data_IF_890140563265
#
_entry.id   IF_890140563265
#
_cell.length_a   1.000
_cell.length_b   1.000
_cell.length_c   1.000
_cell.angle_alpha   90.00
_cell.angle_beta   90.00
_cell.angle_gamma   90.00
#
_symmetry.space_group_name_H-M   'P 1'
#
loop_
_entity.id
_entity.type
_entity.pdbx_description
1 polymer ?
#
# COMPACT_ATOMS: atom_id res chain seq x y z
N UNK A 1 14.12 -0.99 23.15
CA UNK A 1 14.94 -1.45 22.34
C UNK A 1 14.59 -2.65 20.56
N UNK A 2 13.38 -3.67 21.60
CA UNK A 2 12.73 -4.33 20.64
C UNK A 2 11.43 -3.26 19.57
N UNK A 3 11.37 -2.34 19.72
CA UNK A 3 9.78 -1.33 19.29
C UNK A 3 10.52 -0.99 17.87
N UNK A 4 11.87 -0.42 17.66
CA UNK A 4 12.17 -0.07 16.85
C UNK A 4 12.61 -0.73 15.29
N UNK A 5 12.51 -2.00 15.56
CA UNK A 5 12.67 -2.99 14.12
C UNK A 5 10.96 -3.36 13.44
N UNK A 6 9.87 -3.09 14.57
CA UNK A 6 8.91 -3.04 13.82
C UNK A 6 7.98 -1.76 12.84
N UNK A 7 9.07 -0.71 13.41
CA UNK A 7 8.49 0.76 12.51
C UNK A 7 9.06 0.50 11.03
N UNK A 8 9.95 -0.31 10.45
CA UNK A 8 10.70 -0.74 9.02
C UNK A 8 9.91 -1.62 8.38
N UNK A 9 9.58 -2.75 9.25
CA UNK A 9 9.18 -3.63 9.01
C UNK A 9 7.05 -3.18 9.00
N UNK A 10 6.62 -2.74 9.19
CA UNK A 10 5.22 -2.32 9.07
C UNK A 10 5.26 -1.29 7.73
N UNK A 11 6.34 -0.40 7.66
CA UNK A 11 5.99 0.40 6.43
C UNK A 11 6.46 -0.32 4.90
N UNK A 12 7.21 -1.64 5.02
CA UNK A 12 7.47 -2.14 3.78
C UNK A 12 5.58 -3.32 3.77
N UNK A 13 4.96 -3.80 4.91
CA UNK A 13 4.27 -4.79 5.09
C UNK A 13 3.21 -4.25 4.82
N UNK A 14 2.72 -3.03 5.27
CA UNK A 14 1.83 -2.23 5.23
C UNK A 14 1.78 -1.96 3.19
N UNK A 15 3.18 -1.64 2.59
CA UNK A 15 2.98 -1.69 1.25
C UNK A 15 2.71 -2.87 0.57
N UNK A 16 3.01 -4.17 0.50
CA UNK A 16 2.78 -5.07 0.29
C UNK A 16 1.38 -5.74 0.59
N UNK A 17 0.62 -5.69 1.55
CA UNK A 17 -0.58 -6.16 1.85
C UNK A 17 -1.73 -5.64 1.07
N UNK A 18 -1.54 -4.24 0.32
CA UNK A 18 -1.97 -3.54 -0.57
C UNK A 18 -2.00 -3.98 -2.01
N UNK A 19 -1.21 -4.97 -2.50
CA UNK A 19 -0.90 -5.67 -3.28
C UNK A 19 -1.61 -6.41 -4.07
N UNK A 20 -3.51 -6.86 -2.99
CA UNK A 20 -4.48 -7.29 -3.86
C UNK A 20 -5.15 -6.45 -4.40
N UNK A 21 -5.17 -4.85 -3.60
CA UNK A 21 -5.83 -3.97 -4.23
C UNK A 21 -4.87 -2.77 -5.45
N UNK A 22 -3.37 -3.40 -5.75
CA UNK A 22 -3.14 -2.98 -6.63
C UNK A 22 -3.00 -3.28 -8.16
N UNK A 23 -3.89 -4.01 -8.12
CA UNK A 23 -4.37 -4.29 -9.67
C UNK A 23 -5.66 -3.54 -10.48
N UNK A 24 -5.72 -2.33 -9.76
CA UNK A 24 -5.66 -1.27 -10.48
C UNK A 24 -5.17 -1.10 -11.56
N UNK A 25 -5.25 -1.16 -12.98
CA UNK A 25 -4.57 -0.61 -14.53
C UNK A 25 -3.96 0.20 -14.01
N UNK A 26 -2.73 0.84 -14.05
CA UNK A 26 -2.15 2.17 -14.23
C UNK A 26 -1.94 3.29 -12.97
N UNK A 27 -3.29 3.63 -12.87
CA UNK A 27 -3.78 4.86 -12.31
C UNK A 27 -3.72 5.34 -10.88
N UNK A 28 -4.01 4.05 -10.00
CA UNK A 28 -4.42 4.05 -8.91
C UNK A 28 -3.67 3.33 -7.60
N UNK A 29 -2.30 2.95 -8.45
CA UNK A 29 -1.10 2.25 -7.50
C UNK A 29 -0.50 3.33 -7.06
N UNK A 30 -0.19 4.56 -7.14
CA UNK A 30 0.84 5.40 -6.45
C UNK A 30 0.11 5.84 -5.19
N UNK A 31 -0.72 5.90 -5.12
CA UNK A 31 -1.85 7.03 -3.91
C UNK A 31 -1.78 5.12 -2.82
N UNK A 32 -1.96 4.42 -2.70
CA UNK A 32 -1.71 3.85 -1.62
C UNK A 32 -0.16 3.28 -1.21
N UNK A 33 0.95 3.47 -1.72
CA UNK A 33 2.40 3.39 -1.38
C UNK A 33 2.33 4.65 -0.01
N UNK A 34 1.82 5.63 0.30
CA UNK A 34 2.07 6.47 1.17
C UNK A 34 1.65 6.22 2.00
N UNK A 35 0.45 5.94 2.39
CA UNK A 35 -0.77 5.80 3.64
C UNK A 35 -0.22 5.10 4.82
N UNK A 36 0.83 4.24 4.61
CA UNK A 36 2.01 3.96 5.42
C UNK A 36 2.52 4.59 6.99
N UNK A 37 2.40 5.91 6.87
CA UNK A 37 3.60 6.90 7.58
C UNK A 37 3.07 7.30 9.20
N UNK A 38 1.67 6.62 9.40
CA UNK A 38 1.70 7.24 11.03
C UNK A 38 1.39 5.97 11.84
N UNK A 39 1.83 5.06 12.27
CA UNK A 39 1.43 4.09 13.09
C UNK A 39 2.83 3.48 13.19
N UNK A 40 4.16 4.29 13.43
CA UNK A 40 5.32 3.66 14.24
C UNK A 40 5.40 3.81 15.89
N UNK A 41 5.72 3.08 16.93
CA UNK A 41 5.86 3.11 18.27
C UNK A 41 6.58 4.46 18.58
N UNK A 42 5.80 5.25 19.97
CA UNK A 42 6.09 6.09 19.98
C UNK A 42 7.74 6.38 21.16
N UNK A 43 8.62 6.70 19.62
CA UNK A 43 9.88 7.50 20.54
C UNK A 43 10.47 8.61 20.42
N UNK A 44 10.69 9.54 20.99
CA UNK A 44 11.42 11.25 20.86
C UNK A 44 11.48 11.45 19.90
N UNK A 45 10.94 12.44 18.85
CA UNK A 45 11.21 12.90 17.65
C UNK A 45 13.13 12.77 17.14
N UNK A 46 12.96 11.54 16.51
CA UNK A 46 14.41 10.89 15.85
C UNK A 46 14.27 10.75 14.44
N UNK A 47 15.89 10.74 13.98
CA UNK A 47 15.92 10.68 12.37
C UNK A 47 15.72 9.02 12.36
N UNK A 48 14.98 8.67 11.22
CA UNK A 48 15.25 7.54 10.89
C UNK A 48 16.45 6.76 11.03
N UNK A 49 16.30 5.52 11.24
CA UNK A 49 17.78 4.98 11.36
C UNK A 49 18.59 4.77 9.83
N UNK A 50 19.83 4.32 10.25
CA UNK A 50 20.68 4.58 9.17
C UNK A 50 20.62 2.91 8.80
N UNK A 51 20.15 2.52 7.56
CA UNK A 51 20.50 1.32 6.76
C UNK A 51 19.78 1.03 5.62
N UNK A 52 20.44 -0.17 4.93
CA UNK A 52 20.11 -0.21 3.74
C UNK A 52 19.11 -1.35 3.54
N UNK A 53 18.21 -1.31 2.89
CA UNK A 53 17.25 -2.87 2.71
C UNK A 53 17.04 -3.18 1.29
N UNK A 54 16.68 -4.49 1.04
CA UNK A 54 16.66 -5.19 -0.07
C UNK A 54 15.48 -5.99 0.04
N UNK A 55 14.43 -5.75 -1.36
CA UNK A 55 13.26 -6.53 -0.59
C UNK A 55 12.88 -7.72 -2.13
N UNK A 56 13.03 -8.42 -2.61
CA UNK A 56 12.06 -9.26 -3.50
C UNK A 56 10.80 -9.31 -3.18
N UNK A 57 9.85 -9.47 -3.85
CA UNK A 57 8.88 -9.20 -4.05
C UNK A 57 8.18 -10.10 -5.04
N UNK A 58 6.68 -11.49 -4.75
CA UNK A 58 6.12 -11.93 -5.93
C UNK A 58 4.58 -12.01 -5.49
N UNK A 59 4.02 -11.68 -6.52
CA UNK A 59 2.30 -11.80 -5.90
C UNK A 59 1.93 -12.84 -7.11
N UNK A 60 1.04 -13.72 -7.03
CA UNK A 60 0.51 -14.60 -7.88
C UNK A 60 -1.11 -14.79 -7.95
N UNK A 61 -2.31 -14.47 -8.19
CA UNK A 61 -3.61 -14.66 -7.98
C UNK A 61 -4.44 -13.31 -8.99
N UNK A 62 -5.51 -14.45 -9.59
CA UNK A 62 -6.55 -13.79 -10.51
C UNK A 62 -5.88 -13.87 -11.61
N UNK A 63 -5.25 -14.31 -12.20
CA UNK A 63 -4.35 -14.59 -13.78
C UNK A 63 -3.50 -13.47 -13.76
N UNK A 64 -3.27 -12.53 -12.75
CA UNK A 64 -1.78 -11.96 -12.66
C UNK A 64 -0.87 -12.48 -11.98
N UNK A 65 0.19 -12.06 -12.73
CA UNK A 65 1.70 -12.54 -11.55
C UNK A 65 2.41 -10.99 -11.61
N UNK A 66 2.82 -10.56 -10.54
CA UNK A 66 3.94 -9.30 -10.34
C UNK A 66 5.07 -9.50 -9.26
N UNK A 67 6.14 -9.34 -9.91
CA UNK A 67 7.42 -9.67 -9.19
C UNK A 67 8.47 -8.48 -9.30
N UNK A 68 9.42 -8.75 -8.64
CA UNK A 68 10.90 -7.64 -9.24
C UNK A 68 11.65 -7.58 -7.58
N UNK A 69 12.54 -6.65 -7.44
CA UNK A 69 13.39 -6.01 -6.54
C UNK A 69 12.99 -5.05 -6.14
N UNK A 70 13.04 -4.68 -4.78
CA UNK A 70 13.22 -2.95 -4.67
C UNK A 70 14.63 -2.90 -3.29
N UNK A 71 14.79 -1.72 -3.60
CA UNK A 71 16.34 -1.11 -2.58
C UNK A 71 15.89 0.15 -2.32
N UNK A 72 16.38 0.22 -0.83
CA UNK A 72 16.27 1.48 -0.35
C UNK A 72 17.68 1.13 0.63
N UNK A 73 17.73 2.56 0.49
CA UNK A 73 19.11 3.50 1.45
C UNK A 73 18.82 4.81 2.34
N UNK A 74 19.21 4.82 3.37
CA UNK A 74 19.40 5.79 4.01
C UNK A 74 20.76 6.36 4.75
N UNK A 75 20.99 7.40 4.96
CA UNK A 75 22.30 8.08 5.42
C UNK A 75 21.60 9.11 6.57
N UNK A 76 22.21 9.68 7.59
CA UNK A 76 22.04 10.06 8.49
C UNK A 76 23.30 11.03 8.37
N UNK A 77 23.38 12.76 8.94
CA UNK A 77 24.31 13.64 8.89
C UNK A 77 23.97 14.55 9.76
N UNK A 78 25.00 14.36 11.05
CA UNK A 78 25.27 15.88 11.97
C UNK A 78 23.55 15.71 12.77
N UNK A 79 23.74 14.29 12.89
CA UNK A 79 22.51 13.76 13.75
C UNK A 79 21.22 14.80 14.03
N UNK A 80 20.82 15.51 12.36
CA UNK A 80 20.12 16.58 12.50
C UNK A 80 19.28 15.97 10.88
N UNK A 81 20.03 15.55 9.93
CA UNK A 81 19.79 15.28 8.63
C UNK A 81 19.91 13.89 8.29
N UNK A 82 18.57 13.52 7.40
CA UNK A 82 18.81 12.08 6.42
C UNK A 82 18.08 12.19 5.38
N UNK A 83 19.34 11.47 4.61
CA UNK A 83 18.71 11.35 3.10
C UNK A 83 18.56 10.27 2.58
N UNK A 84 17.51 9.58 1.97
CA UNK A 84 17.34 8.43 1.37
C UNK A 84 16.92 8.49 -0.18
N UNK A 85 17.20 7.22 -0.56
CA UNK A 85 17.10 6.41 -1.73
C UNK A 85 16.75 5.80 -2.05
N UNK A 86 15.38 5.01 -3.19
CA UNK A 86 14.75 4.13 -3.01
C UNK A 86 14.63 4.05 -4.35
N UNK A 87 14.51 2.36 -4.71
CA UNK A 87 14.48 1.97 -6.22
C UNK A 87 13.15 0.90 -5.87
N UNK A 88 12.80 0.66 -7.03
CA UNK A 88 11.42 -0.24 -7.35
C UNK A 88 11.59 -1.04 -8.62
N UNK A 89 11.26 -2.17 -8.80
CA UNK A 89 10.60 -2.55 -10.09
C UNK A 89 9.59 -4.01 -10.10
N UNK A 90 8.76 -3.49 -10.75
CA UNK A 90 7.61 -4.83 -11.00
C UNK A 90 8.20 -5.33 -12.54
N UNK A 91 7.44 -6.23 -12.42
CA UNK A 91 7.51 -7.39 -14.07
C UNK A 91 5.95 -8.00 -13.59
N UNK A 92 4.98 -7.16 -14.47
CA UNK A 92 3.64 -7.90 -14.48
C UNK A 92 3.38 -8.50 -15.83
N UNK A 93 2.64 -9.66 -15.21
CA UNK A 93 2.10 -10.35 -16.34
C UNK A 93 0.51 -10.82 -16.46
N UNK A 94 -0.02 -10.40 -17.00
CA UNK A 94 -1.57 -9.91 -16.66
C UNK A 94 -1.90 -11.18 -18.19
N UNK A 95 -2.69 -12.20 -17.71
CA UNK A 95 -4.13 -12.98 -18.43
C UNK A 95 -5.41 -13.25 -17.28
N UNK A 96 -5.71 -11.70 -16.64
CA UNK A 96 -6.48 -11.77 -15.78
C UNK A 96 -7.78 -11.94 -16.75
N UNK A 97 -8.85 -11.86 -15.77
CA UNK A 97 -10.46 -12.40 -16.53
C UNK A 97 -10.95 -10.80 -17.53
N UNK A 98 -10.76 -9.67 -17.15
CA UNK A 98 -11.32 -8.81 -18.32
C UNK A 98 -9.92 -8.64 -19.12
N UNK A 99 -8.73 -9.31 -19.35
CA UNK A 99 -7.70 -9.35 -20.41
C UNK A 99 -8.22 -10.11 -21.16
N UNK A 100 -8.52 -11.38 -20.80
CA UNK A 100 -8.40 -12.97 -21.53
C UNK A 100 -9.91 -12.50 -22.24
N UNK A 101 -10.91 -11.33 -21.74
CA UNK A 101 -12.26 -11.41 -22.38
C UNK A 101 -12.18 -10.17 -23.68
N UNK A 102 -11.38 -9.76 -23.06
CA UNK A 102 -11.11 -8.33 -24.29
C UNK A 102 -9.95 -8.27 -25.14
N UNK A 103 -9.05 -8.89 -24.66
CA UNK A 103 -7.57 -8.15 -25.03
C UNK A 103 -6.56 -9.60 -24.94
N UNK A 104 -5.13 -9.66 -25.86
CA UNK A 104 -4.40 -10.85 -25.48
C UNK A 104 -3.82 -10.46 -23.86
N UNK A 105 -2.99 -11.50 -23.10
CA UNK A 105 -2.33 -11.42 -22.57
C UNK A 105 -1.31 -10.24 -22.63
N UNK A 106 -1.11 -10.07 -21.83
CA UNK A 106 0.30 -8.34 -21.71
C UNK A 106 1.51 -9.20 -20.69
N UNK A 107 2.24 -7.96 -21.01
CA UNK A 107 3.79 -8.30 -20.03
C UNK A 107 4.24 -6.69 -19.88
N UNK A 108 4.16 -5.80 -18.63
CA UNK A 108 4.35 -4.51 -18.28
C UNK A 108 5.44 -4.78 -17.51
N UNK A 109 6.41 -3.47 -17.63
CA UNK A 109 7.42 -2.77 -16.56
C UNK A 109 7.11 -2.01 -16.04
N UNK A 110 7.09 -1.93 -14.70
CA UNK A 110 7.33 -0.29 -13.81
C UNK A 110 8.43 -0.42 -13.11
N UNK A 111 9.24 0.56 -13.17
CA UNK A 111 9.97 1.24 -12.14
C UNK A 111 10.10 2.67 -12.22
N UNK A 112 10.03 2.57 -10.52
CA UNK A 112 9.97 3.50 -9.66
C UNK A 112 11.73 3.81 -9.18
N UNK A 113 11.28 5.20 -8.78
CA UNK A 113 12.82 6.15 -8.15
C UNK A 113 12.30 6.86 -7.20
N UNK A 114 13.14 7.00 -5.61
CA UNK A 114 12.19 8.05 -4.85
C UNK A 114 13.75 8.77 -4.52
N UNK A 115 13.58 9.58 -4.23
CA UNK A 115 14.26 10.72 -2.92
C UNK A 115 13.87 11.31 -2.13
N UNK A 116 14.17 11.45 -0.45
CA UNK A 116 13.71 11.89 0.19
C UNK A 116 14.65 12.64 1.22
N UNK A 117 14.30 13.39 1.35
CA UNK A 117 15.00 14.25 3.04
C UNK A 117 14.89 14.39 3.96
N UNK A 118 15.19 14.57 5.12
CA UNK A 118 14.47 14.79 6.13
C UNK A 118 15.81 15.18 7.26
N UNK A 119 14.62 16.57 8.20
CA UNK A 119 15.19 17.32 8.72
C UNK A 119 14.83 17.29 10.01
N UNK A 120 15.48 17.14 10.96
CA UNK A 120 15.38 16.78 12.83
C UNK A 120 15.28 18.78 13.29
N UNK A 121 14.43 18.72 13.96
CA UNK A 121 14.84 19.86 14.90
C UNK A 121 14.05 20.18 15.86
N UNK A 122 14.66 19.84 17.16
CA UNK A 122 14.19 19.26 19.05
C UNK A 122 13.26 18.03 18.39
N UNK A 123 12.06 18.31 18.90
CA UNK A 123 11.20 17.26 18.72
C UNK A 123 10.39 17.18 17.77
N UNK A 124 10.84 18.10 16.76
CA UNK A 124 9.58 18.07 15.49
C UNK A 124 10.34 17.54 13.89
N UNK A 125 10.08 16.26 13.45
CA UNK A 125 10.54 15.66 12.05
C UNK A 125 10.02 16.67 11.11
N UNK A 126 10.65 17.41 9.83
CA UNK A 126 10.07 17.80 8.66
C UNK A 126 10.62 17.24 7.34
N UNK A 127 10.08 16.28 6.94
CA UNK A 127 10.51 15.70 5.31
C UNK A 127 9.91 15.96 3.98
N UNK A 128 10.36 15.67 3.15
CA UNK A 128 10.25 16.26 1.74
C UNK A 128 10.53 14.98 1.00
N UNK A 129 9.83 14.34 0.19
CA UNK A 129 10.36 13.42 -0.57
C UNK A 129 9.79 13.61 -2.22
N UNK A 130 10.55 13.27 -3.40
CA UNK A 130 9.61 12.67 -4.48
C UNK A 130 9.79 11.65 -5.07
N UNK A 131 9.07 11.16 -5.65
CA UNK A 131 8.97 9.91 -6.48
C UNK A 131 8.50 9.98 -7.47
N UNK A 132 8.98 9.20 -9.14
CA UNK A 132 8.55 9.17 -9.89
C UNK A 132 8.52 7.80 -10.31
N UNK A 133 7.65 7.40 -10.94
CA UNK A 133 7.22 6.05 -11.67
C UNK A 133 6.79 5.95 -12.80
N UNK A 134 7.46 5.19 -13.94
CA UNK A 134 7.65 5.24 -15.25
C UNK A 134 7.06 3.68 -15.57
N UNK A 135 5.89 3.37 -16.61
CA UNK A 135 5.55 2.23 -17.29
C UNK A 135 5.51 2.52 -19.03
N UNK A 136 4.91 1.51 -19.88
CA UNK A 136 5.05 2.18 -21.18
C UNK A 136 3.71 2.85 -21.42
N UNK A 137 2.50 2.57 -20.41
CA UNK A 137 1.60 3.53 -20.84
C UNK A 137 0.65 4.35 -19.70
N UNK A 138 1.85 4.99 -18.38
CA UNK A 138 1.29 5.48 -17.23
C UNK A 138 2.46 5.95 -16.63
N UNK A 139 3.02 7.33 -16.98
CA UNK A 139 3.53 8.16 -15.68
C UNK A 139 3.63 9.05 -14.91
N UNK A 140 3.78 8.68 -14.05
CA UNK A 140 3.67 9.43 -12.19
C UNK A 140 4.43 10.05 -11.80
N UNK A 141 4.55 11.10 -11.01
CA UNK A 141 5.24 12.16 -10.56
C UNK A 141 4.93 12.43 -9.09
N UNK A 142 5.01 12.73 -8.03
CA UNK A 142 4.44 13.08 -7.05
C UNK A 142 5.75 13.59 -6.00
N UNK A 143 5.12 14.57 -5.21
CA UNK A 143 6.08 15.70 -4.15
C UNK A 143 5.53 15.30 -3.15
N UNK A 144 6.10 14.97 -1.77
CA UNK A 144 5.75 14.82 -0.69
C UNK A 144 6.39 15.28 0.46
N UNK A 145 5.25 16.26 1.49
CA UNK A 145 5.76 16.82 2.36
C UNK A 145 5.01 16.62 4.13
N UNK A 146 5.94 16.55 4.80
CA UNK A 146 5.12 15.93 6.08
C UNK A 146 6.22 16.82 6.92
N UNK A 147 5.74 16.55 8.38
CA UNK A 147 5.81 17.09 9.81
C UNK A 147 5.15 16.38 10.45
N UNK A 148 5.92 16.12 11.83
CA UNK A 148 5.72 15.17 12.72
C UNK A 148 6.78 15.95 14.03
N UNK A 149 5.33 15.84 15.05
CA UNK A 149 5.83 16.59 16.21
C UNK A 149 5.92 16.04 17.27
N UNK A 150 6.30 15.64 18.40
CA UNK A 150 6.32 14.69 19.86
C UNK A 150 6.35 15.78 20.95
N UNK A 151 5.27 15.54 21.61
CA UNK A 151 4.83 15.96 22.60
C UNK A 151 5.04 15.33 24.74
N UNK A 152 4.74 16.04 25.05
CA UNK A 152 5.00 15.42 26.28
C UNK A 152 6.04 14.34 26.73
N UNK A 153 6.88 14.62 26.26
CA UNK A 153 8.48 14.09 26.06
C UNK A 153 8.09 12.73 25.10
N UNK A 154 7.50 12.81 24.35
CA UNK A 154 7.53 11.41 23.76
C UNK A 154 5.88 10.46 23.82
N UNK A 155 5.16 10.85 24.48
CA UNK A 155 4.07 10.22 24.53
C UNK A 155 2.72 10.47 24.25
N UNK A 156 2.96 11.19 23.32
CA UNK A 156 2.12 11.68 22.30
C UNK A 156 2.52 12.75 20.96
N UNK A 157 2.26 11.87 19.74
CA UNK A 157 2.75 12.44 18.68
C UNK A 157 1.71 12.44 17.70
N UNK A 158 1.65 14.20 16.82
CA UNK A 158 0.83 14.67 15.90
C UNK A 158 1.52 14.79 14.55
N UNK A 159 1.15 13.90 13.12
CA UNK A 159 1.89 14.08 12.42
C UNK A 159 1.46 14.74 11.22
N UNK A 160 1.38 15.16 10.34
CA UNK A 160 0.57 16.14 9.13
C UNK A 160 1.61 15.54 7.71
N UNK A 161 0.19 15.39 6.64
CA UNK A 161 1.27 15.23 5.17
C UNK A 161 0.89 15.63 4.46
N UNK A 162 0.84 16.27 3.40
CA UNK A 162 0.67 17.06 1.98
C UNK A 162 1.58 16.20 0.83
N UNK A 163 0.76 15.64 -0.14
CA UNK A 163 1.53 15.21 -1.41
C UNK A 163 0.71 15.74 -2.46
N UNK A 164 1.53 15.97 -3.57
CA UNK A 164 0.57 16.81 -4.58
C UNK A 164 1.75 15.51 -5.84
N UNK A 165 0.76 14.74 -6.61
CA UNK A 165 0.44 13.95 -7.80
C UNK A 165 0.62 14.81 -9.31
N UNK A 166 1.09 14.47 -10.33
CA UNK A 166 0.73 14.75 -11.64
C UNK A 166 1.37 13.72 -12.48
N UNK A 167 0.39 12.75 -13.01
CA UNK A 167 0.43 12.10 -13.68
C UNK A 167 -0.36 12.14 -15.05
N UNK A 168 0.22 11.38 -15.81
CA UNK A 168 0.01 11.36 -17.66
C UNK A 168 -0.30 9.85 -17.87
N UNK A 169 -1.39 9.80 -18.64
CA UNK A 169 -1.99 8.02 -18.58
C UNK A 169 -2.08 8.22 -20.18
N UNK A 170 -1.33 7.15 -20.79
CA UNK A 170 -1.34 7.25 -22.43
C UNK A 170 -1.49 5.39 -22.72
N UNK A 171 -1.60 5.71 -24.30
CA UNK A 171 -2.21 4.33 -24.44
C UNK A 171 -0.74 3.73 -25.88
N UNK A 172 -0.53 2.50 -25.27
CA UNK A 172 0.72 2.43 -26.46
C UNK A 172 -0.02 1.99 -28.32
N UNK A 173 -0.91 1.73 -28.12
CA UNK A 173 -1.71 1.54 -29.33
C UNK A 173 -2.38 2.64 -30.34
N UNK A 174 -2.52 3.91 -29.71
CA UNK A 174 -2.98 4.82 -30.15
C UNK A 174 -2.06 6.03 -29.28
N UNK A 175 -2.50 7.24 -30.20
CA UNK A 175 -2.32 8.68 -29.58
C UNK A 175 -2.88 9.28 -28.56
N UNK A 176 -3.34 8.23 -27.81
CA UNK A 176 -4.09 8.75 -26.67
C UNK A 176 -3.37 9.40 -25.04
N UNK A 177 -3.33 10.35 -25.02
CA UNK A 177 -2.54 10.62 -23.47
C UNK A 177 -3.63 11.64 -22.97
N UNK A 178 -3.90 11.79 -21.39
CA UNK A 178 -4.78 12.66 -20.69
C UNK A 178 -3.60 12.43 -19.72
N UNK A 179 -4.28 13.45 -18.53
CA UNK A 179 -3.39 13.40 -17.15
C UNK A 179 -4.68 13.35 -16.17
N UNK A 180 -4.17 13.07 -14.66
CA UNK A 180 -4.81 13.31 -13.41
C UNK A 180 -3.31 13.86 -12.37
N UNK A 181 -4.54 14.83 -11.82
CA UNK A 181 -3.80 15.88 -10.90
C UNK A 181 -4.32 14.58 -9.70
N UNK A 182 -3.57 15.07 -8.64
CA UNK A 182 -4.01 14.33 -7.16
C UNK A 182 -3.17 14.82 -6.18
N UNK A 183 -3.88 15.20 -5.33
CA UNK A 183 -3.84 15.96 -4.16
C UNK A 183 -4.27 14.96 -2.82
N UNK A 184 -3.60 14.78 -1.72
CA UNK A 184 -3.71 13.75 -0.61
C UNK A 184 -2.94 14.92 0.47
N UNK A 185 -3.85 14.39 1.92
CA UNK A 185 -3.64 15.10 3.21
C UNK A 185 -3.97 14.27 3.77
N UNK A 186 -2.75 14.11 4.85
CA UNK A 186 -2.58 13.56 6.17
C UNK A 186 -3.01 13.54 7.40
N UNK A 187 -3.18 13.46 7.88
CA UNK A 187 -3.19 13.97 9.33
C UNK A 187 -3.34 12.29 10.55
N UNK A 188 -2.08 12.48 11.45
CA UNK A 188 -2.03 10.89 12.48
C UNK A 188 -2.04 11.84 13.68
N UNK A 189 -1.87 10.96 14.74
CA UNK A 189 -1.94 11.22 16.36
C UNK A 189 -2.19 9.61 16.76
N UNK A 190 -0.72 9.64 17.53
CA UNK A 190 0.08 8.71 18.17
C UNK A 190 -0.23 8.68 19.30
N UNK A 191 -0.48 7.88 20.45
CA UNK A 191 -0.55 8.16 21.91
C UNK A 191 -0.28 6.96 22.97
N UNK A 192 1.20 6.83 23.46
CA UNK A 192 1.18 5.97 24.41
C UNK A 192 -0.22 6.31 25.61
N UNK A 193 -0.64 5.11 25.58
CA UNK A 193 -1.86 5.07 27.05
C UNK A 193 -1.11 4.16 28.16
N UNK A 194 -0.71 3.42 28.01
CA UNK A 194 0.21 2.59 29.22
C UNK A 194 1.42 2.25 28.84
N UNK A 195 2.53 1.48 29.64
CA UNK A 195 4.02 1.41 28.97
C UNK A 195 3.79 0.16 28.35
N UNK A 196 2.57 -0.24 27.94
CA UNK A 196 2.17 -1.64 27.36
C UNK A 196 1.51 -1.34 25.92
N UNK A 197 0.78 -0.26 25.89
CA UNK A 197 -0.61 0.00 25.04
C UNK A 197 -0.07 1.32 24.42
N UNK A 198 -0.10 1.10 22.91
CA UNK A 198 0.27 2.12 22.03
C UNK A 198 -0.80 2.26 21.38
N UNK A 199 -1.76 3.31 21.02
CA UNK A 199 -3.17 3.35 20.14
C UNK A 199 -2.94 4.61 18.90
N UNK A 200 -3.21 4.66 17.16
CA UNK A 200 -2.91 5.46 16.56
C UNK A 200 -4.08 5.88 16.30
N UNK A 201 -4.72 7.10 15.83
CA UNK A 201 -5.69 7.56 15.05
C UNK A 201 -5.14 8.35 13.69
N UNK A 202 -5.62 7.91 12.46
CA UNK A 202 -5.21 8.48 11.66
C UNK A 202 -6.79 9.32 10.52
N UNK A 203 -6.18 10.03 9.75
CA UNK A 203 -7.41 10.25 8.54
C UNK A 203 -6.46 10.30 7.32
N UNK A 204 -7.42 10.19 6.12
CA UNK A 204 -6.68 10.55 4.67
C UNK A 204 -7.81 10.53 3.85
N UNK A 205 -7.27 11.91 3.16
CA UNK A 205 -8.01 12.68 2.43
C UNK A 205 -7.45 12.83 0.77
N UNK A 206 -8.51 12.02 -0.11
CA UNK A 206 -7.38 12.03 -1.47
C UNK A 206 -8.74 12.95 -2.02
N UNK A 207 -8.30 14.00 -2.99
CA UNK A 207 -8.83 14.44 -4.40
C UNK A 207 -8.25 14.41 -5.39
N UNK A 208 -8.52 14.01 -6.72
CA UNK A 208 -7.93 13.41 -7.68
C UNK A 208 -9.22 13.85 -8.95
N UNK A 209 -8.95 14.46 -9.90
CA UNK A 209 -9.10 15.02 -11.20
C UNK A 209 -8.43 14.80 -12.39
N UNK A 210 -9.20 14.35 -13.53
CA UNK A 210 -8.48 13.63 -14.51
C UNK A 210 -9.25 12.61 -15.26
N UNK A 211 -8.03 11.62 -15.85
CA UNK A 211 -8.70 10.54 -16.47
C UNK A 211 -8.36 9.46 -15.37
N UNK A 212 -9.43 8.88 -14.76
CA UNK A 212 -9.68 8.22 -13.82
C UNK A 212 -9.89 6.84 -13.70
N UNK A 213 -9.90 6.46 -15.35
CA UNK A 213 -10.31 4.89 -15.75
C UNK A 213 -9.46 4.28 -16.51
N UNK A 214 -9.09 2.75 -16.69
CA UNK A 214 -8.34 2.73 -17.80
C UNK A 214 -8.54 2.52 -18.98
N UNK A 215 -7.95 3.11 -19.89
CA UNK A 215 -8.15 3.26 -21.34
C UNK A 215 -8.42 2.24 -22.33
N UNK A 216 -7.65 0.94 -21.36
CA UNK A 216 -8.18 -0.36 -22.34
C UNK A 216 -8.85 -1.36 -21.58
N UNK A 217 -9.87 -0.66 -20.57
CA UNK A 217 -11.09 -1.61 -20.33
C UNK A 217 -12.62 -1.24 -20.61
N UNK A 218 -13.29 -2.19 -21.15
CA UNK A 218 -14.53 -1.97 -21.66
C UNK A 218 -15.66 -2.47 -20.25
N UNK A 219 -16.62 -1.71 -20.39
CA UNK A 219 -17.82 -2.07 -19.84
C UNK A 219 -18.72 -3.58 -20.85
N UNK A 220 -20.33 -3.84 -20.16
CA UNK A 220 -20.70 -4.56 -20.99
C UNK A 220 -22.51 -4.11 -21.26
N UNK A 221 -22.52 -4.13 -22.31
CA UNK A 221 -23.87 -3.73 -22.52
C UNK A 221 -24.50 -4.35 -23.27
N UNK A 222 -25.70 -5.10 -22.57
CA UNK A 222 -26.47 -6.20 -23.13
C UNK A 222 -25.76 -7.45 -23.96
N UNK A 223 -24.69 -7.84 -23.21
CA UNK A 223 -23.89 -8.63 -23.55
C UNK A 223 -22.51 -7.77 -24.46
N UNK A 224 -22.67 -6.56 -25.37
CA UNK A 224 -21.76 -6.09 -26.18
C UNK A 224 -20.52 -5.21 -25.24
N UNK A 225 -19.63 -5.44 -25.86
CA UNK A 225 -18.14 -4.72 -25.30
C UNK A 225 -18.32 -2.87 -25.55
N UNK A 226 -18.23 -2.40 -24.55
CA UNK A 226 -18.53 -0.95 -24.62
C UNK A 226 -17.14 0.15 -24.19
N UNK A 227 -16.50 0.72 -24.67
CA UNK A 227 -15.51 1.37 -23.65
C UNK A 227 -16.76 2.21 -22.28
N UNK A 228 -15.35 1.95 -21.30
CA UNK A 228 -15.59 2.60 -20.08
C UNK A 228 -15.46 4.00 -19.75
N UNK A 229 -16.69 4.76 -19.04
CA UNK A 229 -16.76 5.80 -18.82
C UNK A 229 -16.57 6.31 -17.18
N UNK A 230 -15.46 6.91 -16.92
CA UNK A 230 -15.44 7.48 -15.22
C UNK A 230 -16.22 8.76 -15.14
N UNK A 231 -16.37 9.43 -13.77
CA UNK A 231 -16.36 10.69 -13.49
C UNK A 231 -14.96 11.18 -14.17
N UNK A 232 -14.41 12.28 -13.64
CA UNK A 232 -13.15 12.74 -14.10
C UNK A 232 -13.21 13.16 -12.30
N UNK A 233 -13.51 13.26 -11.47
CA UNK A 233 -12.90 13.50 -10.14
C UNK A 233 -13.55 12.64 -8.97
N UNK A 234 -12.42 12.38 -8.30
CA UNK A 234 -13.01 11.41 -7.07
C UNK A 234 -12.62 12.02 -5.93
N UNK A 235 -13.34 12.11 -4.88
CA UNK A 235 -12.87 12.36 -3.43
C UNK A 235 -12.98 11.65 -2.63
N UNK A 236 -12.37 10.72 -1.85
CA UNK A 236 -11.34 9.94 -1.08
C UNK A 236 -11.59 10.12 0.05
N UNK A 237 -12.14 9.41 1.48
CA UNK A 237 -11.53 9.65 2.92
C UNK A 237 -11.49 8.29 3.67
N UNK A 238 -10.54 8.32 4.13
CA UNK A 238 -10.46 7.18 4.68
C UNK A 238 -9.76 7.31 6.75
N UNK A 239 -10.46 6.93 7.67
CA UNK A 239 -9.80 6.68 8.71
C UNK A 239 -9.59 5.40 9.50
N UNK A 240 -8.43 5.28 9.88
CA UNK A 240 -7.81 4.22 10.56
C UNK A 240 -7.55 4.43 12.06
N UNK A 241 -7.70 3.42 12.89
CA UNK A 241 -7.24 2.69 14.19
C UNK A 241 -6.34 2.13 14.45
N UNK A 242 -5.19 1.93 15.09
CA UNK A 242 -4.67 1.06 15.33
C UNK A 242 -4.35 1.41 16.94
N UNK A 243 -4.18 -0.30 17.59
CA UNK A 243 -3.62 -0.10 18.81
C UNK A 243 -2.77 -1.81 18.74
N UNK A 244 -1.54 -0.96 19.19
CA UNK A 244 -0.23 -2.18 20.07
C UNK A 244 -0.54 -2.69 21.09
N UNK A 245 -0.42 -3.80 21.82
CA UNK A 245 -0.32 -4.18 23.17
C UNK A 245 0.54 -5.30 23.20
N UNK A 246 1.26 -4.62 24.41
CA UNK A 246 2.55 -6.02 24.57
C UNK A 246 2.02 -6.86 25.91
N UNK A 247 2.29 -8.02 25.80
CA UNK A 247 1.93 -8.88 26.48
C UNK A 247 3.20 -9.45 27.55
N UNK A 248 3.38 -8.90 28.24
CA UNK A 248 4.61 -8.92 29.14
C UNK A 248 4.96 -10.63 29.67
N UNK A 249 4.30 -11.07 29.87
CA UNK A 249 3.67 -12.47 31.07
C UNK A 249 4.18 -13.59 30.02
N UNK A 250 4.15 -13.38 28.16
CA UNK A 250 3.84 -13.97 27.50
C UNK A 250 4.76 -13.61 26.82
N UNK A 251 5.58 -12.95 26.58
CA UNK A 251 6.38 -11.96 25.46
C UNK A 251 6.37 -12.06 24.22
N UNK A 252 4.53 -11.67 24.03
CA UNK A 252 4.18 -11.65 22.35
C UNK A 252 3.64 -9.82 22.57
N UNK A 253 3.64 -9.70 21.12
CA UNK A 253 2.58 -8.45 20.92
C UNK A 253 1.34 -8.51 19.89
N UNK A 254 0.29 -7.98 20.60
CA UNK A 254 -0.49 -8.62 19.25
C UNK A 254 -1.10 -6.92 18.86
N UNK A 255 -1.32 -6.32 17.48
CA UNK A 255 -1.66 -5.48 16.60
C UNK A 255 -3.21 -5.54 15.84
N UNK A 256 -3.86 -4.90 16.46
CA UNK A 256 -4.74 -4.68 15.99
C UNK A 256 -5.12 -3.45 15.12
N UNK A 257 -5.61 -3.30 13.58
CA UNK A 257 -5.90 -1.94 12.84
C UNK A 257 -7.23 -2.43 12.06
N UNK A 258 -8.06 -1.33 12.18
CA UNK A 258 -9.08 -0.64 11.58
C UNK A 258 -8.93 -0.09 11.16
N UNK A 259 -9.89 0.07 9.50
CA UNK A 259 -9.54 1.35 8.44
C UNK A 259 -10.74 1.54 7.99
N UNK A 260 -12.00 2.36 7.86
CA UNK A 260 -12.69 3.00 7.22
C UNK A 260 -12.44 3.62 5.91
N UNK A 261 -13.34 3.74 5.00
CA UNK A 261 -12.50 4.65 3.95
C UNK A 261 -14.40 4.41 2.90
N UNK A 262 -14.95 5.68 2.71
CA UNK A 262 -15.86 6.28 1.41
C UNK A 262 -15.59 7.09 0.32
N UNK A 263 -16.12 7.18 -0.53
CA UNK A 263 -15.71 7.76 -1.76
C UNK A 263 -17.09 8.95 -2.62
N UNK A 264 -16.59 9.40 -3.41
CA UNK A 264 -17.80 9.97 -3.92
C UNK A 264 -18.15 9.24 -4.94
N UNK A 265 -17.89 7.97 -5.35
CA UNK A 265 -18.11 7.13 -6.44
C UNK A 265 -18.89 6.15 -5.77
N UNK A 266 -19.27 6.51 -4.25
CA UNK A 266 -20.26 5.96 -3.69
C UNK A 266 -19.59 4.79 -2.59
N UNK A 267 -18.50 4.23 -2.94
CA UNK A 267 -17.95 3.04 -2.30
C UNK A 267 -17.34 3.31 -1.20
N UNK A 268 -17.95 2.31 -0.17
CA UNK A 268 -17.80 2.28 1.48
C UNK A 268 -16.97 1.10 1.87
N UNK A 269 -15.85 1.39 2.32
CA UNK A 269 -15.11 -0.27 2.69
C UNK A 269 -14.45 -0.15 4.06
N UNK A 270 -14.12 -1.26 4.28
CA UNK A 270 -14.07 -1.65 5.86
C UNK A 270 -13.10 -2.59 5.71
N UNK A 271 -11.50 -2.49 6.09
CA UNK A 271 -10.67 -3.49 6.55
C UNK A 271 -10.43 -3.75 8.07
N UNK A 272 -9.91 -4.61 8.17
CA UNK A 272 -9.74 -4.84 9.90
C UNK A 272 -8.55 -5.75 10.10
N UNK A 273 -7.35 -5.80 10.32
CA UNK A 273 -6.05 -6.63 10.36
C UNK A 273 -6.41 -6.87 11.95
N UNK A 274 -5.26 -8.30 11.89
CA UNK A 274 -5.30 -8.92 13.06
C UNK A 274 -3.50 -9.34 13.41
N UNK A 275 -2.36 -9.20 13.83
CA UNK A 275 -1.17 -9.69 13.68
C UNK A 275 -1.05 -9.83 15.20
N UNK A 276 -0.06 -11.41 15.62
CA UNK A 276 0.39 -11.21 16.60
C UNK A 276 1.68 -11.99 16.35
N UNK A 277 2.61 -11.09 17.02
CA UNK A 277 4.44 -11.44 17.29
C UNK A 277 4.98 -11.88 18.20
N UNK A 278 5.88 -13.13 17.81
CA UNK A 278 6.25 -12.76 19.37
C UNK A 278 8.18 -13.24 18.93
N UNK A 279 8.81 -12.90 19.83
CA UNK A 279 10.42 -13.18 19.99
C UNK A 279 10.70 -14.93 20.65
N UNK A 280 11.31 -16.02 19.51
CA UNK A 280 11.11 -17.20 20.01
C UNK A 280 12.64 -17.16 20.42
N UNK A 281 13.70 -16.56 20.29
CA UNK A 281 15.09 -16.42 20.84
C UNK A 281 15.28 -14.96 20.54
N UNK A 282 16.60 -14.49 20.80
CA UNK A 282 17.05 -13.27 21.22
C UNK A 282 17.54 -13.05 19.55
N UNK A 283 17.45 -13.86 18.14
CA UNK A 283 17.67 -13.97 16.87
C UNK A 283 16.37 -14.10 15.81
N UNK A 284 15.59 -14.57 16.12
CA UNK A 284 14.23 -15.11 15.81
C UNK A 284 13.11 -14.83 16.59
N UNK A 285 12.26 -14.18 14.93
CA UNK A 285 10.72 -13.50 15.62
C UNK A 285 10.10 -13.97 14.54
N UNK A 286 8.69 -14.42 15.45
CA UNK A 286 7.55 -15.43 14.17
C UNK A 286 6.31 -14.23 14.35
N UNK A 287 5.77 -13.99 12.99
CA UNK A 287 4.67 -13.20 13.32
C UNK A 287 3.22 -14.09 12.48
N UNK A 288 2.00 -13.87 13.03
CA UNK A 288 0.60 -14.19 12.17
C UNK A 288 -0.15 -13.61 12.21
N UNK A 289 -0.62 -13.33 11.00
CA UNK A 289 -1.68 -12.36 10.50
C UNK A 289 -2.58 -12.81 10.03
N UNK A 290 -3.94 -12.11 10.07
CA UNK A 290 -4.85 -12.53 9.26
C UNK A 290 -6.11 -10.87 9.06
N UNK A 291 -6.15 -10.67 7.66
CA UNK A 291 -7.31 -9.74 7.59
C UNK A 291 -8.59 -9.94 6.91
N UNK A 292 -9.87 -9.30 7.39
CA UNK A 292 -10.97 -9.33 6.70
C UNK A 292 -11.09 -7.66 5.85
N UNK A 293 -11.25 -7.89 4.43
CA UNK A 293 -11.19 -6.74 3.66
C UNK A 293 -13.19 -6.78 3.14
N UNK A 294 -14.10 -5.53 3.12
CA UNK A 294 -15.29 -5.80 2.36
C UNK A 294 -15.27 -4.41 1.85
N UNK A 295 -15.88 -3.93 0.80
CA UNK A 295 -16.38 -2.81 0.15
C UNK A 295 -17.70 -2.78 -0.81
N UNK A 296 -18.40 -2.23 -1.01
CA UNK A 296 -19.56 -1.63 -1.82
C UNK A 296 -19.18 -1.74 -3.23
N UNK A 297 -20.08 -1.49 -4.34
CA UNK A 297 -19.67 -1.26 -5.51
C UNK A 297 -20.08 0.35 -5.99
N UNK A 298 -19.48 0.81 -6.92
CA UNK A 298 -19.27 2.03 -7.37
C UNK A 298 -21.23 2.43 -7.71
N UNK A 299 -21.62 3.40 -7.48
CA UNK A 299 -22.71 3.75 -8.44
C UNK A 299 -22.59 3.94 -9.29
N UNK A 300 -21.85 3.75 -10.41
CA UNK A 300 -22.24 3.54 -11.86
C UNK A 300 -21.06 1.99 -12.26
N UNK A 301 -21.32 1.10 -11.19
CA UNK A 301 -20.78 0.22 -11.61
C UNK A 301 -21.65 -1.11 -12.20
N UNK A 302 -21.52 -1.95 -12.85
CA UNK A 302 -22.88 -2.71 -13.32
C UNK A 302 -21.91 -4.06 -13.84
N UNK A 303 -22.43 -5.47 -13.56
CA UNK A 303 -21.47 -6.34 -14.62
C UNK A 303 -22.05 -6.79 -16.29
N UNK A 304 -23.45 -6.36 -16.14
CA UNK A 304 -24.27 -6.35 -17.48
C UNK A 304 -25.10 -4.91 -17.31
N UNK A 305 -25.26 -3.91 -18.07
CA UNK A 305 -26.15 -3.14 -18.09
C UNK A 305 -27.08 -2.89 -19.53
N UNK A 306 -28.45 -2.76 -18.96
CA UNK A 306 -29.21 -3.20 -19.80
C UNK A 306 -29.75 -2.21 -21.06
N UNK A 307 -28.84 -0.76 -20.87
CA UNK A 307 -28.82 0.30 -21.49
C UNK A 307 -27.05 1.27 -21.66
N UNK A 308 -26.58 1.54 -22.46
CA UNK A 308 -25.87 2.73 -22.15
C UNK A 308 -26.16 3.87 -21.57
N UNK A 309 -25.21 4.38 -20.39
CA UNK A 309 -25.25 5.51 -19.48
C UNK A 309 -24.24 6.20 -19.48
N UNK A 310 -24.30 7.48 -19.10
CA UNK A 310 -23.09 8.84 -18.84
C UNK A 310 -21.89 8.17 -18.45
N UNK A 311 -21.71 7.43 -17.16
CA UNK A 311 -20.81 6.69 -16.59
C UNK A 311 -21.11 5.74 -16.57
N UNK A 312 -19.96 4.20 -16.44
CA UNK A 312 -20.21 2.97 -16.72
C UNK A 312 -19.02 2.35 -16.67
N UNK A 313 -18.98 1.52 -15.48
CA UNK A 313 -17.90 0.82 -15.06
C UNK A 313 -17.98 -0.71 -15.20
N UNK A 314 -17.49 -1.85 -15.65
CA UNK A 314 -17.47 -3.25 -15.01
C UNK A 314 -15.66 -3.48 -14.47
N UNK A 315 -15.36 -2.36 -14.16
CA UNK A 315 -13.80 -3.31 -13.56
C UNK A 315 -14.25 -3.94 -12.22
N UNK A 316 -13.80 -5.01 -12.04
CA UNK A 316 -14.06 -5.94 -11.28
C UNK A 316 -13.77 -5.31 -9.76
N UNK A 317 -12.61 -4.23 -9.52
CA UNK A 317 -11.82 -3.55 -8.59
C UNK A 317 -13.61 -2.40 -7.74
N UNK A 318 -13.93 -1.96 -8.75
CA UNK A 318 -15.06 -1.19 -8.48
C UNK A 318 -16.26 -1.70 -7.96
N UNK A 319 -16.56 -3.51 -7.98
CA UNK A 319 -17.75 -4.23 -7.86
C UNK A 319 -17.50 -4.65 -6.39
N UNK A 320 -18.75 -4.77 -5.62
CA UNK A 320 -18.68 -5.58 -4.35
C UNK A 320 -18.03 -6.37 -4.58
N UNK A 321 -17.30 -6.67 -3.27
CA UNK A 321 -16.75 -7.75 -2.74
C UNK A 321 -16.05 -8.14 -1.99
N UNK A 322 -15.51 -9.32 -1.18
CA UNK A 322 -14.87 -9.57 0.40
C UNK A 322 -13.74 -9.70 -0.03
N UNK A 323 -12.58 -9.78 0.41
CA UNK A 323 -11.61 -10.60 0.75
C UNK A 323 -11.44 -11.20 2.27
N UNK A 324 -10.36 -12.28 2.35
CA UNK A 324 -10.20 -12.84 3.75
C UNK A 324 -8.40 -12.84 3.74
N UNK A 325 -7.75 -12.82 4.37
CA UNK A 325 -6.27 -13.06 4.04
C UNK A 325 -5.43 -13.93 5.52
N UNK A 326 -4.93 -14.56 5.19
CA UNK A 326 -4.17 -15.48 6.45
C UNK A 326 -2.89 -15.14 6.33
N UNK A 327 -1.55 -14.95 6.63
CA UNK A 327 -0.48 -15.03 6.64
C UNK A 327 0.50 -15.00 7.96
N UNK A 328 1.88 -15.61 7.33
CA UNK A 328 3.20 -15.66 8.51
C UNK A 328 4.41 -14.88 8.32
N UNK A 329 4.88 -14.37 9.15
CA UNK A 329 6.55 -14.24 9.03
C UNK A 329 7.55 -15.01 10.03
N UNK A 330 8.63 -14.65 9.50
CA UNK A 330 9.57 -15.17 10.06
C UNK A 330 10.71 -14.52 10.15
N UNK A 331 11.49 -13.44 10.68
CA UNK A 331 12.73 -13.17 11.15
C UNK A 331 13.64 -13.20 11.66
N UNK A 332 14.92 -13.29 11.26
CA UNK A 332 15.88 -13.81 11.70
C UNK A 332 17.04 -13.01 11.29
N UNK A 333 17.86 -12.51 12.87
CA UNK A 333 18.64 -11.61 12.47
C UNK A 333 20.26 -12.60 12.48
N UNK A 334 21.45 -12.17 11.38
CA UNK A 334 22.01 -12.66 10.76
C UNK A 334 23.37 -12.52 11.65
N UNK A 335 23.50 -11.38 11.64
CA UNK A 335 25.33 -10.77 12.32
C UNK A 335 24.14 -9.35 13.28
N UNK A 336 25.31 -9.01 14.19
CA UNK A 336 25.50 -7.92 15.08
C UNK A 336 26.80 -7.42 15.28
N UNK A 337 27.20 -6.16 15.10
CA UNK A 337 28.38 -5.59 15.36
C UNK A 337 29.59 -6.63 14.79
N UNK A 338 29.50 -6.36 13.38
CA UNK A 338 30.03 -7.05 12.58
C UNK A 338 31.10 -5.80 11.52
N UNK A 339 31.91 -4.93 12.44
CA UNK A 339 32.89 -4.28 11.46
C UNK A 339 32.07 -2.70 11.69
N UNK A 340 31.56 -2.45 10.30
CA UNK A 340 31.15 -1.60 10.11
C UNK A 340 29.41 -1.49 10.28
N UNK A 341 29.10 -2.58 9.95
CA UNK A 341 27.77 -2.65 10.29
C UNK A 341 27.06 -3.52 11.29
N UNK A 342 25.91 -2.75 12.03
CA UNK A 342 25.64 -2.65 13.29
C UNK A 342 24.68 -4.19 13.85
N UNK A 343 24.03 -4.28 12.23
CA UNK A 343 22.99 -5.58 12.56
C UNK A 343 22.37 -5.91 11.25
N UNK A 344 22.65 -7.20 10.70
CA UNK A 344 21.84 -7.72 9.63
C UNK A 344 20.23 -8.63 9.83
N UNK A 345 19.80 -8.59 9.24
CA UNK A 345 18.49 -9.29 9.43
C UNK A 345 17.58 -9.89 8.02
N UNK A 346 17.33 -10.63 7.85
CA UNK A 346 16.39 -11.72 7.01
C UNK A 346 14.85 -12.01 7.56
N UNK A 347 14.01 -11.44 6.46
CA UNK A 347 12.88 -11.66 6.52
C UNK A 347 12.06 -12.27 5.57
N UNK A 348 11.17 -13.37 5.66
CA UNK A 348 10.36 -14.20 4.98
C UNK A 348 8.59 -13.55 5.43
N UNK A 349 8.31 -13.42 4.42
CA UNK A 349 6.45 -13.30 4.09
C UNK A 349 6.21 -14.08 3.67
N UNK A 350 5.01 -14.77 3.87
CA UNK A 350 3.54 -15.84 3.36
C UNK A 350 2.21 -15.23 3.34
N UNK A 351 1.55 -14.46 2.63
CA UNK A 351 -0.05 -14.66 2.97
C UNK A 351 -0.63 -15.14 1.76
N UNK A 352 -1.85 -16.34 1.76
CA UNK A 352 -2.60 -16.36 1.30
C UNK A 352 -4.16 -15.47 1.07
N UNK A 353 -4.86 -14.87 0.22
CA UNK A 353 -5.57 -14.18 0.18
C UNK A 353 -6.76 -15.03 -0.35
N UNK A 354 -8.25 -14.78 -0.13
CA UNK A 354 -9.13 -15.39 -0.88
C UNK A 354 -10.37 -14.31 -1.32
N UNK A 355 -10.60 -14.21 -2.63
CA UNK A 355 -11.16 -12.63 -3.19
C UNK A 355 -12.77 -13.63 -3.33
N UNK A 356 -13.67 -12.85 -3.16
CA UNK A 356 -14.88 -13.52 -3.63
C UNK A 356 -15.96 -12.10 -3.75
N UNK A 357 -16.50 -12.16 -5.24
CA UNK A 357 -17.10 -11.23 -5.59
C UNK A 357 -18.76 -11.27 -5.46
N UNK A 358 -19.30 -10.30 -5.60
CA UNK A 358 -20.82 -10.36 -4.98
C UNK A 358 -21.50 -10.04 -6.56
N UNK A 359 -20.50 -9.32 -7.36
CA UNK A 359 -21.92 -8.69 -8.45
C UNK A 359 -20.69 -8.67 -9.67
N UNK A 360 -19.53 -9.53 -9.63
CA UNK A 360 -18.71 -9.51 -11.02
C UNK A 360 -18.61 -10.64 -11.16
N UNK A 361 -19.64 -11.61 -12.53
CA UNK A 361 -19.55 -12.83 -13.38
C UNK A 361 -18.24 -12.73 -14.12
N UNK A 362 -17.73 -14.51 -14.11
CA UNK A 362 -16.95 -14.70 -15.01
C UNK A 362 -17.86 -15.13 -16.57
N UNK A 363 -17.28 -14.07 -17.47
CA UNK A 363 -17.91 -14.08 -18.54
C UNK A 363 -18.16 -15.47 -18.93
N UNK A 364 -17.12 -16.51 -19.02
CA UNK A 364 -16.83 -17.35 -19.54
C UNK A 364 -17.90 -18.58 -19.21
N UNK A 365 -17.95 -18.40 -17.68
CA UNK A 365 -18.85 -19.51 -17.04
C UNK A 365 -19.92 -18.84 -16.46
N UNK A 366 -20.21 -17.57 -16.62
CA UNK A 366 -21.50 -16.94 -15.89
C UNK A 366 -21.76 -16.75 -14.47
N UNK A 367 -20.67 -17.51 -13.58
CA UNK A 367 -20.74 -17.79 -12.58
C UNK A 367 -20.18 -16.28 -11.64
N UNK A 368 -20.51 -15.89 -10.53
CA UNK A 368 -19.63 -14.90 -9.54
C UNK A 368 -18.39 -15.69 -9.72
N UNK A 369 -17.13 -14.23 -9.69
CA UNK A 369 -15.84 -14.50 -9.60
C UNK A 369 -15.59 -14.29 -8.43
N UNK A 370 -14.52 -15.56 -8.34
CA UNK A 370 -13.36 -15.97 -7.19
C UNK A 370 -12.54 -16.51 -7.32
N UNK A 371 -11.33 -15.90 -6.65
CA UNK A 371 -10.05 -16.41 -6.66
C UNK A 371 -8.92 -16.32 -5.48
N UNK A 372 -8.44 -17.42 -5.61
CA UNK A 372 -7.33 -17.14 -4.60
C UNK A 372 -6.04 -16.51 -5.27
N UNK A 373 -4.65 -15.32 -4.66
CA UNK A 373 -3.93 -14.94 -4.54
C UNK A 373 -2.65 -15.88 -3.22
N UNK A 374 -1.49 -15.65 -4.03
CA UNK A 374 -0.54 -15.69 -2.78
C UNK A 374 0.76 -14.43 -2.87
N UNK A 375 1.14 -13.99 -2.04
CA UNK A 375 2.25 -13.17 -1.35
C UNK A 375 3.69 -13.70 -1.09
N UNK A 376 4.40 -13.74 -1.46
CA UNK A 376 5.70 -13.90 -1.12
C UNK A 376 6.31 -12.81 -1.02
N UNK A 377 7.13 -12.26 0.16
CA UNK A 377 8.18 -11.03 0.07
C UNK A 377 9.33 -11.59 0.69
N UNK A 378 10.59 -11.37 0.64
CA UNK A 378 12.03 -11.58 1.14
C UNK A 378 12.86 -10.65 1.03
N UNK A 379 12.79 -10.31 2.59
CA UNK A 379 13.71 -9.02 2.91
C UNK A 379 14.97 -9.09 3.57
N UNK A 380 16.25 -8.44 3.41
CA UNK A 380 17.10 -8.19 3.76
C UNK A 380 16.83 -6.59 4.25
N UNK A 381 17.41 -6.53 5.80
CA UNK A 381 18.09 -5.47 5.96
C UNK A 381 18.77 -5.33 6.46
N UNK A 382 20.03 -4.31 6.60
CA UNK A 382 21.36 -4.03 6.98
C UNK A 382 21.45 -2.30 7.89
N UNK A 383 21.84 -2.50 8.70
CA UNK A 383 22.14 -1.60 9.48
C UNK A 383 23.69 -1.32 9.70
N UNK A 384 23.80 0.42 9.57
CA UNK A 384 25.39 0.79 9.50
C UNK A 384 25.38 2.27 10.09
#
# INVERSE_FOLDING_TARGET
>A
MAAISEKAFSELVARSTNAAVLLRGGTTMLALLFAAVVAGPVVAATLPEERADALYHYYSGGGIDVQGPALLIRKNFAEKYSINASYYVDSISGASIDVVTNASPYSEKRNQFGLGFDYLYGDTLMSISYTQSDESDYEARMLDVGLSHDFFGGMSTLAMGFSRGDDTVMRVDTSFEDTVDRFQYRLGWTQVLSPTLVAALSYEGISEEGFLNNPYRSARVLGASVQERYPRTRTSNALGIQANKYWGERSFVTQLKYRFYVDTWGITANNIELVFSRRLSEKTEIGLGGRFYTQTAANFYSDNFAQEFRYMARDKELSDFTSASIGGRVSYELFRDKGRLAKGKITLMFDRIHFNYDNFSDVRSGELYKFNANVFQLFFSAWY
#
